data_IF_564272205306
#
_entry.id   IF_564272205306
#
_cell.length_a   1.000
_cell.length_b   1.000
_cell.length_c   1.000
_cell.angle_alpha   90.00
_cell.angle_beta   90.00
_cell.angle_gamma   90.00
#
_symmetry.space_group_name_H-M   'P 1'
#
loop_
_entity.id
_entity.type
_entity.pdbx_description
1 polymer ?
#
# COMPACT_ATOMS: atom_id res chain seq x y z
N UNK A 1 22.14 -1.48 8.17
CA UNK A 1 21.18 -1.93 8.43
C UNK A 1 20.44 -2.31 7.39
N UNK A 2 19.57 -3.44 7.22
CA UNK A 2 19.07 -4.14 6.26
C UNK A 2 17.34 -3.09 6.58
N UNK A 3 16.43 -3.77 5.49
CA UNK A 3 15.18 -3.86 5.77
C UNK A 3 14.79 -5.24 5.62
N UNK A 4 13.94 -5.16 6.54
CA UNK A 4 12.62 -6.79 7.07
C UNK A 4 11.95 -6.50 5.70
N UNK A 5 11.58 -7.39 4.77
CA UNK A 5 10.62 -7.35 4.22
C UNK A 5 9.41 -8.40 4.30
N UNK A 6 8.35 -8.26 4.55
CA UNK A 6 7.06 -9.66 4.32
C UNK A 6 6.27 -9.37 3.33
N UNK A 7 5.62 -10.82 2.99
CA UNK A 7 4.97 -11.06 1.59
C UNK A 7 3.87 -11.61 2.26
N UNK A 8 3.00 -11.08 2.63
CA UNK A 8 1.44 -12.12 2.52
C UNK A 8 0.95 -12.36 1.07
N UNK A 9 0.39 -13.75 0.98
CA UNK A 9 -0.10 -14.37 0.49
C UNK A 9 -1.98 -14.39 0.20
N UNK A 10 -2.36 -14.64 1.00
CA UNK A 10 -3.65 -14.54 1.70
C UNK A 10 -4.43 -12.85 1.00
N UNK A 11 -5.40 -12.02 0.26
CA UNK A 11 -5.30 -10.89 0.77
C UNK A 11 -5.82 -10.78 1.99
N UNK A 12 -5.78 -9.55 3.02
CA UNK A 12 -6.02 -9.14 4.39
C UNK A 12 -7.18 -8.34 4.84
N UNK A 13 -7.69 -8.20 5.67
CA UNK A 13 -8.28 -7.77 6.19
C UNK A 13 -8.37 -5.78 6.45
N UNK A 14 -8.39 -4.94 5.80
CA UNK A 14 -7.87 -3.64 5.86
C UNK A 14 -7.89 -3.08 7.94
N UNK A 15 -8.63 -3.27 8.57
CA UNK A 15 -8.73 -2.94 9.54
C UNK A 15 -7.78 -3.74 10.52
N UNK A 16 -7.11 -5.11 10.14
CA UNK A 16 -6.28 -5.99 10.84
C UNK A 16 -5.14 -5.47 10.25
N UNK A 17 -4.86 -5.30 9.34
CA UNK A 17 -3.29 -4.79 8.62
C UNK A 17 -3.29 -2.97 9.43
N UNK A 18 -4.33 -2.41 9.53
CA UNK A 18 -4.32 -1.51 10.00
C UNK A 18 -3.58 -1.55 11.57
N UNK A 19 -4.20 -2.14 12.33
CA UNK A 19 -3.85 -2.57 13.36
C UNK A 19 -2.35 -3.22 13.99
N UNK A 20 -2.23 -4.03 12.80
CA UNK A 20 -1.10 -4.97 13.08
C UNK A 20 0.32 -3.70 12.65
N UNK A 21 0.32 -2.61 11.61
CA UNK A 21 0.97 -1.52 11.45
C UNK A 21 0.64 -0.25 12.57
N UNK A 22 -0.11 -0.30 13.21
CA UNK A 22 -0.38 0.48 14.88
C UNK A 22 1.28 -0.21 15.85
N UNK A 23 0.46 -1.52 15.80
CA UNK A 23 1.74 -2.11 16.81
C UNK A 23 2.79 -2.85 16.64
N UNK A 24 3.30 -2.82 15.48
CA UNK A 24 4.95 -2.19 14.89
C UNK A 24 5.64 -1.23 14.69
N UNK A 25 4.39 0.20 14.96
CA UNK A 25 4.66 1.55 15.13
C UNK A 25 4.93 1.64 16.95
N UNK A 26 4.14 0.93 17.35
CA UNK A 26 4.41 1.02 19.17
C UNK A 26 5.48 0.24 19.53
N UNK A 27 5.97 -0.91 18.84
CA UNK A 27 7.33 -1.40 19.06
C UNK A 27 8.57 -0.72 18.82
N UNK A 28 8.56 -0.92 17.28
CA UNK A 28 9.74 0.25 17.14
C UNK A 28 9.97 1.56 18.16
N UNK A 29 8.84 2.60 18.44
CA UNK A 29 8.85 3.51 19.34
C UNK A 29 9.28 2.86 20.32
N UNK A 30 8.84 1.94 21.31
CA UNK A 30 9.19 1.29 22.85
C UNK A 30 10.85 0.60 22.29
N UNK A 31 11.03 0.24 21.64
CA UNK A 31 12.98 -0.19 21.39
C UNK A 31 13.07 0.99 21.12
N UNK A 32 13.61 1.99 20.27
CA UNK A 32 13.84 2.99 19.85
C UNK A 32 14.19 4.12 21.40
N UNK A 33 13.65 3.87 22.16
CA UNK A 33 13.88 4.66 23.65
C UNK A 33 14.85 4.49 24.54
N UNK A 34 14.87 2.79 24.15
CA UNK A 34 16.00 2.07 25.03
C UNK A 34 17.55 2.02 24.21
N UNK A 35 17.18 1.98 22.74
CA UNK A 35 18.19 1.71 21.72
C UNK A 35 17.72 2.23 20.61
N UNK A 36 18.38 3.54 20.47
CA UNK A 36 17.68 3.61 19.13
C UNK A 36 18.51 2.95 17.91
N UNK A 37 19.11 2.24 17.82
CA UNK A 37 20.53 1.20 16.63
C UNK A 37 19.57 -0.11 16.60
N UNK A 38 19.06 -0.56 17.31
CA UNK A 38 18.47 -2.11 17.31
C UNK A 38 16.61 -2.20 16.71
N UNK A 39 15.67 -1.46 16.78
CA UNK A 39 14.73 -1.10 16.10
C UNK A 39 14.31 -1.75 14.62
N UNK A 40 13.89 -2.13 14.15
CA UNK A 40 14.10 -2.95 12.58
C UNK A 40 13.24 -2.33 11.58
N UNK A 41 13.55 -1.46 10.40
CA UNK A 41 12.45 -0.99 9.56
C UNK A 41 12.01 -2.04 8.49
N UNK A 42 10.77 -2.11 8.84
CA UNK A 42 10.33 -3.45 8.09
C UNK A 42 9.19 -2.71 6.60
N UNK A 43 9.55 -3.59 5.44
CA UNK A 43 8.40 -3.53 4.16
C UNK A 43 7.44 -5.03 4.64
N UNK A 44 5.47 -4.21 4.34
CA UNK A 44 4.80 -5.52 4.37
C UNK A 44 4.52 -5.24 3.15
N UNK A 45 4.54 -6.58 1.97
CA UNK A 45 3.97 -6.25 0.77
C UNK A 45 2.87 -7.25 0.60
N UNK A 46 1.74 -6.95 0.64
CA UNK A 46 -0.22 -7.93 0.49
C UNK A 46 -0.72 -7.22 -0.22
N UNK A 47 -1.87 -8.13 -0.26
CA UNK A 47 -2.91 -7.53 -1.26
C UNK A 47 -4.14 -7.29 -0.10
N UNK A 48 -5.22 -6.37 0.15
CA UNK A 48 -6.38 -6.32 0.50
C UNK A 48 -7.55 -7.27 0.10
N UNK A 49 -8.55 -7.36 0.94
CA UNK A 49 -9.89 -8.24 0.68
C UNK A 49 -10.38 -6.42 0.24
N UNK A 50 -11.55 -6.25 -0.91
CA UNK A 50 -12.02 -5.26 -1.26
C UNK A 50 -12.32 -4.09 -0.34
N UNK A 51 -11.73 -3.02 -0.52
CA UNK A 51 -12.29 -2.00 0.49
C UNK A 51 -11.74 -0.58 0.17
N UNK A 52 -12.89 0.19 0.71
CA UNK A 52 -12.49 1.78 0.35
C UNK A 52 -11.62 2.62 1.35
N UNK A 53 -10.74 2.99 1.33
CA UNK A 53 -10.12 3.92 2.63
C UNK A 53 -10.16 5.63 2.26
N UNK A 54 -10.62 6.15 2.99
CA UNK A 54 -10.74 7.60 2.97
C UNK A 54 -9.28 7.78 4.10
N UNK A 55 -9.01 9.31 3.21
CA UNK A 55 -7.62 9.81 4.55
C UNK A 55 -8.20 11.30 4.75
N UNK A 56 -7.21 11.50 6.09
CA UNK A 56 -7.24 12.43 7.13
C UNK A 56 -8.48 13.89 6.43
N UNK A 57 -7.91 14.32 4.77
CA UNK A 57 -8.69 15.22 4.30
C UNK A 57 -10.29 15.20 4.25
N UNK A 58 -10.75 14.24 4.68
CA UNK A 58 -12.65 14.11 4.45
C UNK A 58 -13.15 13.77 5.79
N UNK A 59 -13.95 14.15 6.33
CA UNK A 59 -14.92 13.98 7.40
C UNK A 59 -16.01 12.89 7.10
N UNK A 60 -16.15 12.12 8.45
CA UNK A 60 -17.18 11.02 8.51
C UNK A 60 -18.71 11.52 7.88
N UNK A 61 -18.94 12.95 8.21
CA UNK A 61 -19.73 13.23 8.11
C UNK A 61 -20.33 13.64 6.65
N UNK A 62 -19.11 14.09 6.10
CA UNK A 62 -19.27 14.28 4.23
C UNK A 62 -19.19 12.68 3.26
N UNK A 63 -18.24 11.81 4.23
CA UNK A 63 -18.36 10.61 3.87
C UNK A 63 -19.61 9.52 3.92
N UNK A 64 -20.59 9.70 4.73
CA UNK A 64 -21.48 8.95 5.47
C UNK A 64 -22.48 8.13 4.53
N UNK A 65 -22.60 9.09 3.06
CA UNK A 65 -23.78 8.69 2.19
C UNK A 65 -22.58 7.56 1.41
N UNK A 66 -21.37 8.20 0.65
CA UNK A 66 -20.39 7.36 -0.17
C UNK A 66 -19.98 5.87 0.59
N UNK A 67 -19.99 6.38 2.02
CA UNK A 67 -19.75 4.85 2.88
C UNK A 67 -21.13 3.89 2.52
N UNK A 68 -21.87 4.63 3.08
CA UNK A 68 -22.76 3.49 2.58
C UNK A 68 -23.26 3.01 1.36
N UNK A 69 -22.81 3.48 0.25
CA UNK A 69 -23.39 3.31 -0.86
C UNK A 69 -22.13 2.18 -1.24
N UNK A 70 -21.06 2.58 -1.26
CA UNK A 70 -19.44 1.70 -1.55
C UNK A 70 -19.82 0.40 -0.57
N UNK A 71 -20.06 0.39 0.94
CA UNK A 71 -20.38 -1.04 1.58
C UNK A 71 -21.59 -2.26 0.54
N UNK A 72 -22.76 -1.49 0.29
CA UNK A 72 -23.40 -2.33 -0.43
C UNK A 72 -23.03 -2.54 -2.00
N UNK A 73 -22.21 -2.18 -2.09
CA UNK A 73 -21.13 -2.93 -3.03
C UNK A 73 -20.17 -4.29 -2.66
N UNK A 74 -20.01 -4.69 -1.74
CA UNK A 74 -19.69 -5.86 -1.30
C UNK A 74 -18.53 -5.34 -0.42
N UNK A 75 -17.40 -3.90 -0.41
CA UNK A 75 -16.11 -3.57 -0.13
C UNK A 75 -16.64 -3.15 1.56
N UNK A 76 -15.65 -3.03 2.02
CA UNK A 76 -15.35 -2.75 3.43
C UNK A 76 -15.15 -0.78 3.02
N UNK A 77 -15.07 -0.21 4.07
CA UNK A 77 -14.98 1.14 4.12
C UNK A 77 -14.76 1.84 5.36
N UNK A 78 -13.09 1.91 5.33
CA UNK A 78 -12.39 2.55 6.67
C UNK A 78 -12.13 4.13 6.69
N UNK A 79 -12.01 4.86 7.75
CA UNK A 79 -11.27 5.86 7.61
C UNK A 79 -10.17 5.92 8.28
N UNK A 80 -8.87 6.55 7.78
CA UNK A 80 -7.67 6.52 7.78
C UNK A 80 -7.20 7.65 8.30
N UNK A 81 -5.60 7.60 9.10
CA UNK A 81 -4.96 9.11 9.03
C UNK A 81 -3.53 9.05 7.88
N UNK A 82 -3.69 8.58 6.72
CA UNK A 82 -3.07 8.49 5.65
C UNK A 82 -3.47 10.40 5.01
N UNK A 83 -2.41 10.34 4.32
CA UNK A 83 -2.86 11.87 3.62
C UNK A 83 -3.57 11.34 2.66
N UNK A 84 -4.10 12.47 1.45
CA UNK A 84 -5.03 11.74 0.33
C UNK A 84 -6.22 11.70 0.71
N UNK A 85 -7.03 11.87 -0.04
CA UNK A 85 -8.94 10.93 -0.18
C UNK A 85 -8.95 10.01 -0.54
N UNK A 86 -10.33 9.35 -0.73
CA UNK A 86 -10.89 8.31 -0.87
C UNK A 86 -10.20 7.69 -1.84
N UNK A 87 -9.84 6.78 -1.37
CA UNK A 87 -9.17 5.40 -2.60
C UNK A 87 -10.16 3.55 -2.36
N UNK A 88 -9.34 3.14 -3.71
CA UNK A 88 -9.62 1.33 -3.31
C UNK A 88 -8.14 0.64 -3.29
N UNK A 89 -8.66 -0.17 -2.17
CA UNK A 89 -7.33 -1.43 -2.07
C UNK A 89 -8.21 -2.52 -2.42
N UNK A 90 -7.79 -3.66 -3.16
CA UNK A 90 -7.89 -5.31 -3.10
C UNK A 90 -7.14 -6.02 -3.94
N UNK A 91 -7.66 -7.19 -4.04
CA UNK A 91 -7.05 -8.53 -4.98
C UNK A 91 -6.82 -7.78 -6.60
N UNK A 92 -5.36 -8.29 -6.97
CA UNK A 92 -5.10 -7.53 -7.89
C UNK A 92 -4.31 -6.28 -7.67
N UNK A 93 -3.80 -5.63 -6.99
CA UNK A 93 -3.10 -4.58 -6.27
C UNK A 93 -1.89 -5.03 -5.35
N UNK A 94 -0.73 -4.77 -5.47
CA UNK A 94 0.09 -4.51 -4.86
C UNK A 94 0.01 -3.57 -3.48
N UNK A 95 -0.25 -3.95 -2.60
CA UNK A 95 0.27 -2.77 -1.56
C UNK A 95 1.81 -2.69 -0.22
N UNK A 96 2.41 -2.00 -1.03
CA UNK A 96 3.38 -1.59 -0.15
C UNK A 96 3.00 -1.15 1.56
N UNK A 97 3.68 -1.21 2.33
CA UNK A 97 3.80 -0.48 3.93
C UNK A 97 5.15 -0.32 4.15
N UNK A 98 6.30 0.09 3.79
CA UNK A 98 7.12 0.38 4.18
C UNK A 98 7.21 1.10 5.72
N UNK A 99 7.31 1.06 6.91
CA UNK A 99 7.57 1.10 8.36
C UNK A 99 8.95 1.18 8.96
N UNK A 100 9.05 2.41 7.99
CA UNK A 100 10.49 2.72 8.30
C UNK A 100 10.92 3.89 9.83
N UNK A 101 12.53 4.09 10.07
CA UNK A 101 12.67 5.38 10.54
C UNK A 101 13.34 6.21 9.62
N UNK A 102 12.92 6.90 9.28
CA UNK A 102 13.55 8.13 8.49
C UNK A 102 14.51 8.92 8.96
N UNK A 103 14.49 8.92 10.78
CA UNK A 103 15.79 9.45 11.16
C UNK A 103 17.06 8.74 10.86
N UNK A 104 17.21 7.59 10.36
CA UNK A 104 18.61 6.94 9.83
C UNK A 104 19.11 7.45 8.89
N UNK A 105 18.64 8.01 8.26
CA UNK A 105 18.98 8.89 7.07
C UNK A 105 19.85 9.97 7.24
N UNK A 106 21.47 10.07 6.65
CA UNK A 106 22.05 11.19 6.78
C UNK A 106 22.25 12.11 5.44
N UNK A 107 21.93 13.79 5.37
CA UNK A 107 20.70 13.78 6.74
C UNK A 107 19.61 12.96 6.72
N UNK A 108 18.34 13.29 7.90
CA UNK A 108 17.26 12.46 7.96
C UNK A 108 16.13 12.96 7.00
N UNK A 109 15.67 11.80 6.36
CA UNK A 109 14.67 11.98 5.35
C UNK A 109 13.65 12.35 5.21
N UNK A 110 13.48 13.73 4.48
CA UNK A 110 12.27 14.64 4.86
C UNK A 110 11.14 13.58 4.44
N UNK A 111 9.66 13.89 4.35
CA UNK A 111 8.24 13.40 3.87
C UNK A 111 8.41 13.33 2.24
N UNK A 112 8.70 14.47 1.85
CA UNK A 112 8.83 14.74 0.21
C UNK A 112 9.99 13.52 -0.79
N UNK A 113 10.93 13.89 0.16
CA UNK A 113 12.10 12.77 -0.24
C UNK A 113 11.65 11.35 -0.36
N UNK A 114 10.90 10.87 0.66
CA UNK A 114 10.37 9.57 0.85
C UNK A 114 9.45 9.41 -0.14
N UNK A 115 8.49 9.95 -0.07
CA UNK A 115 6.93 10.42 -1.38
C UNK A 115 8.04 9.92 -2.74
N UNK A 116 8.95 11.01 -2.89
CA UNK A 116 9.87 11.07 -4.33
C UNK A 116 10.39 9.40 -4.27
N UNK A 117 10.95 8.81 -3.46
CA UNK A 117 11.50 7.54 -3.19
C UNK A 117 10.97 6.11 -3.75
N UNK A 118 9.02 6.27 -3.39
CA UNK A 118 8.38 5.74 -3.33
C UNK A 118 7.50 5.64 -4.79
N UNK A 119 7.81 7.02 -5.22
CA UNK A 119 7.04 7.10 -6.43
C UNK A 119 8.09 6.58 -7.69
N UNK A 120 9.76 7.18 -7.29
CA UNK A 120 10.94 6.33 -8.28
C UNK A 120 10.69 5.28 -8.25
N UNK A 121 10.34 4.29 -6.88
CA UNK A 121 10.43 2.89 -7.14
C UNK A 121 9.79 2.22 -7.93
N UNK A 122 8.11 2.81 -7.72
CA UNK A 122 7.26 2.12 -9.08
C UNK A 122 7.46 2.35 -10.32
N UNK A 123 7.68 3.67 -10.74
CA UNK A 123 8.08 3.83 -11.83
C UNK A 123 9.30 3.06 -12.52
N UNK A 124 10.46 3.11 -11.66
CA UNK A 124 11.61 2.06 -11.95
C UNK A 124 11.50 0.94 -12.47
N UNK A 125 10.63 -0.05 -11.85
CA UNK A 125 9.89 -0.94 -12.01
C UNK A 125 9.04 -1.39 -12.95
N UNK A 126 8.18 -0.22 -13.15
CA UNK A 126 7.15 -0.03 -14.55
C UNK A 126 8.23 -0.10 -15.84
N UNK A 127 9.67 0.54 -16.11
CA UNK A 127 10.47 1.04 -17.20
C UNK A 127 11.19 -0.58 -16.90
N UNK A 128 11.91 -0.47 -15.95
CA UNK A 128 13.01 -1.44 -16.39
C UNK A 128 12.83 -3.01 -16.42
N UNK A 129 11.52 -3.44 -15.84
CA UNK A 129 11.53 -4.97 -15.55
C UNK A 129 9.98 -5.20 -16.79
N UNK A 130 9.10 -3.98 -16.87
CA UNK A 130 8.04 -4.56 -17.73
C UNK A 130 8.13 -2.91 -18.82
N UNK A 131 9.09 -2.70 -19.01
CA UNK A 131 9.44 -1.56 -20.55
C UNK A 131 7.95 -0.28 -20.80
N UNK A 132 7.18 0.20 -19.35
CA UNK A 132 6.11 0.53 -19.31
C UNK A 132 6.82 2.14 -19.15
N UNK A 133 6.46 3.12 -19.73
CA UNK A 133 6.65 4.19 -19.48
C UNK A 133 5.78 4.99 -18.57
N UNK A 134 6.39 5.84 -17.54
CA UNK A 134 5.99 6.58 -16.57
C UNK A 134 5.73 8.02 -16.59
N UNK A 135 5.14 9.37 -16.84
CA UNK A 135 5.51 10.74 -16.70
C UNK A 135 5.67 11.28 -15.58
N UNK A 136 5.90 12.63 -15.22
CA UNK A 136 6.02 13.87 -14.16
C UNK A 136 4.58 13.74 -14.10
N UNK A 137 4.39 13.93 -13.00
CA UNK A 137 2.89 14.68 -12.53
C UNK A 137 2.98 15.53 -11.38
N UNK A 138 1.85 16.72 -10.89
CA UNK A 138 2.04 17.35 -10.14
C UNK A 138 1.31 16.85 -8.56
N UNK A 139 0.47 16.10 -9.06
CA UNK A 139 -0.45 15.07 -8.31
C UNK A 139 0.89 13.88 -8.18
N UNK A 140 0.51 13.48 -6.41
CA UNK A 140 1.16 12.15 -5.57
C UNK A 140 0.90 11.65 -6.48
N UNK A 141 1.45 10.00 -6.73
CA UNK A 141 1.46 8.74 -7.54
C UNK A 141 2.15 8.22 -8.77
N UNK A 142 1.71 7.30 -9.45
CA UNK A 142 2.51 6.89 -10.95
C UNK A 142 1.55 7.10 -11.86
N UNK A 143 1.96 7.84 -12.62
CA UNK A 143 0.98 8.24 -13.63
C UNK A 143 1.58 7.95 -15.38
N UNK A 144 0.82 7.33 -15.99
CA UNK A 144 1.52 6.39 -17.43
C UNK A 144 1.03 7.75 -18.75
N UNK A 145 0.04 8.58 -18.26
CA UNK A 145 -0.36 9.83 -18.79
C UNK A 145 -0.91 10.83 -18.17
N UNK A 146 -0.98 11.85 -18.47
CA UNK A 146 -1.77 13.02 -17.51
C UNK A 146 -3.20 12.55 -16.41
N UNK A 147 -3.84 11.38 -17.51
CA UNK A 147 -5.11 11.51 -16.82
C UNK A 147 -5.19 9.73 -16.68
N UNK A 148 -4.24 9.09 -16.64
CA UNK A 148 -4.19 7.98 -16.40
C UNK A 148 -3.08 7.78 -15.41
N UNK A 149 -3.61 7.16 -14.39
CA UNK A 149 -2.85 7.06 -12.44
C UNK A 149 -2.74 5.23 -12.94
N UNK A 150 -1.40 4.44 -12.30
CA UNK A 150 -1.28 3.26 -11.90
C UNK A 150 -0.83 2.79 -10.61
N UNK A 151 -0.10 3.70 -10.34
CA UNK A 151 0.07 3.44 -8.55
C UNK A 151 -0.12 4.88 -7.50
N UNK A 152 -0.58 4.60 -6.32
CA UNK A 152 -0.95 5.55 -5.73
C UNK A 152 -0.33 5.92 -4.38
N UNK A 153 0.11 6.81 -3.42
CA UNK A 153 0.74 6.96 -2.20
C UNK A 153 -0.02 8.14 -1.09
N UNK A 154 -0.17 7.35 -0.13
CA UNK A 154 -0.77 7.92 1.43
C UNK A 154 -0.11 7.52 2.19
N UNK A 155 0.49 8.61 3.36
CA UNK A 155 1.55 8.31 4.11
C UNK A 155 1.09 8.69 5.47
N UNK A 156 1.72 8.52 6.53
CA UNK A 156 1.46 9.00 7.57
C UNK A 156 2.91 8.69 8.21
N UNK A 157 3.54 10.11 9.32
CA UNK A 157 4.70 10.07 9.62
C UNK A 157 4.77 10.83 10.81
N UNK A 158 4.64 9.64 11.89
CA UNK A 158 5.18 10.48 13.44
C UNK A 158 5.94 9.94 13.82
N UNK A 159 6.94 10.65 14.61
CA UNK A 159 7.88 10.90 15.50
C UNK A 159 9.27 10.31 14.42
N UNK A 160 9.11 10.61 13.00
CA UNK A 160 9.86 9.83 12.24
C UNK A 160 9.75 8.28 11.87
N UNK A 161 8.87 7.84 12.17
CA UNK A 161 8.38 6.72 11.96
C UNK A 161 7.32 6.73 10.72
N UNK A 162 6.84 5.81 9.87
CA UNK A 162 6.39 5.93 8.59
C UNK A 162 5.28 4.83 9.05
N UNK A 163 3.90 5.08 8.93
CA UNK A 163 2.84 4.34 8.16
C UNK A 163 2.22 4.57 7.16
N UNK A 164 1.48 3.50 6.65
CA UNK A 164 0.57 3.42 5.18
C UNK A 164 1.85 3.23 4.21
N UNK A 165 1.36 3.42 2.70
CA UNK A 165 2.55 3.61 1.75
C UNK A 165 1.87 3.39 0.64
N UNK A 166 2.40 2.69 -0.07
CA UNK A 166 2.08 2.77 -1.87
C UNK A 166 0.95 1.36 -1.98
N UNK A 167 0.37 1.76 -2.83
CA UNK A 167 -0.45 0.59 -3.55
C UNK A 167 -0.34 1.05 -5.52
N UNK A 168 0.04 -0.30 -6.14
CA UNK A 168 0.42 -0.68 -7.32
C UNK A 168 -0.66 -1.86 -7.92
N UNK A 169 -0.89 -1.13 -9.27
CA UNK A 169 -2.37 -1.89 -9.76
C UNK A 169 -1.38 -2.49 -10.62
N UNK A 170 -1.45 -4.18 -10.16
CA UNK A 170 -1.05 -4.95 -11.16
C UNK A 170 -2.24 -5.68 -12.34
N UNK A 171 -3.28 -6.65 -11.96
CA UNK A 171 -3.74 -6.91 -12.60
C UNK A 171 -5.34 -6.12 -13.07
N UNK A 172 -6.26 -6.57 -13.88
CA UNK A 172 -7.32 -5.56 -14.37
C UNK A 172 -8.40 -5.53 -12.93
N UNK A 173 -8.33 -6.67 -11.99
CA UNK A 173 -9.37 -6.67 -10.83
C UNK A 173 -9.46 -5.81 -9.81
N UNK A 174 -8.82 -4.26 -9.49
CA UNK A 174 -9.14 -3.07 -9.36
C UNK A 174 -9.81 -2.21 -9.74
N UNK A 175 -9.88 -2.12 -10.86
CA UNK A 175 -10.49 -1.55 -12.22
C UNK A 175 -11.77 -1.11 -12.09
N UNK A 176 -12.65 -2.07 -11.72
CA UNK A 176 -14.02 -2.46 -11.87
C UNK A 176 -14.39 -1.39 -10.41
N UNK A 177 -13.78 -1.79 -9.66
CA UNK A 177 -13.97 -0.76 -8.08
C UNK A 177 -13.28 0.45 -7.72
N UNK A 178 -12.25 0.66 -8.50
CA UNK A 178 -12.10 2.26 -8.65
C UNK A 178 -13.03 2.83 -9.45
N UNK A 179 -13.38 2.59 -10.39
CA UNK A 179 -14.69 3.38 -11.34
C UNK A 179 -16.10 3.38 -10.77
N UNK A 180 -16.14 3.10 -9.69
CA UNK A 180 -17.30 3.19 -8.50
C UNK A 180 -16.82 4.70 -7.75
N UNK A 181 -15.84 5.07 -7.50
CA UNK A 181 -14.79 6.73 -6.67
C UNK A 181 -14.46 7.50 -7.76
N UNK A 182 -14.66 8.55 -7.49
CA UNK A 182 -13.71 9.58 -7.94
C UNK A 182 -11.89 9.67 -7.27
N UNK A 183 -11.27 8.73 -7.56
CA UNK A 183 -10.19 8.86 -6.67
C UNK A 183 -9.16 9.69 -6.37
N UNK A 184 -9.09 10.29 -5.43
CA UNK A 184 -7.63 11.29 -4.55
C UNK A 184 -8.82 12.66 -5.06
N UNK A 185 -9.76 12.95 -5.49
CA UNK A 185 -10.68 14.01 -6.13
C UNK A 185 -10.05 14.28 -7.68
N UNK A 186 -9.67 13.84 -8.34
CA UNK A 186 -9.00 13.76 -9.67
C UNK A 186 -10.08 13.12 -10.56
N UNK A 187 -11.08 14.12 -10.66
CA UNK A 187 -12.30 13.84 -11.59
C UNK A 187 -11.83 13.50 -13.05
N UNK A 188 -10.48 14.06 -13.82
CA UNK A 188 -10.59 13.76 -15.19
C UNK A 188 -9.54 12.26 -14.97
N UNK A 189 -9.04 12.03 -13.95
CA UNK A 189 -8.11 10.94 -13.88
C UNK A 189 -8.72 9.58 -13.55
N UNK A 190 -7.88 8.39 -14.71
CA UNK A 190 -8.73 6.86 -14.25
C UNK A 190 -7.41 6.22 -13.81
N UNK A 191 -7.89 5.12 -13.29
CA UNK A 191 -7.23 3.96 -12.81
C UNK A 191 -6.94 2.87 -13.91
N UNK A 192 -5.71 2.65 -13.83
CA UNK A 192 -4.90 1.76 -15.35
C UNK A 192 -4.41 0.32 -14.13
N UNK A 193 -3.52 -0.36 -14.95
CA UNK A 193 -3.51 -1.13 -14.58
C UNK A 193 -1.78 -1.88 -15.76
N UNK A 194 -0.79 -2.83 -14.86
CA UNK A 194 0.33 -3.12 -15.78
C UNK A 194 -0.04 -4.31 -17.07
N UNK A 195 -1.37 -5.23 -16.56
CA UNK A 195 -1.84 -5.96 -17.64
C UNK A 195 -2.79 -5.09 -18.45
N UNK A 196 -3.09 -4.02 -18.57
CA UNK A 196 -3.30 -3.61 -19.76
C UNK A 196 -2.46 -2.62 -20.41
N UNK A 197 -1.50 -2.12 -19.57
CA UNK A 197 -0.68 -1.60 -20.09
C UNK A 197 0.28 -2.55 -21.04
N UNK A 198 0.40 -3.46 -20.47
CA UNK A 198 1.55 -4.67 -20.98
C UNK A 198 0.89 -5.23 -22.30
N UNK A 199 -0.50 -5.51 -22.33
CA UNK A 199 -1.27 -6.07 -23.26
C UNK A 199 -1.26 -7.56 -23.04
N UNK A 200 -0.36 -7.70 -22.07
CA UNK A 200 -0.50 -9.81 -21.55
C UNK A 200 -1.03 -9.98 -20.52
N UNK A 201 -1.25 -10.51 -19.70
CA UNK A 201 -1.63 -11.62 -18.46
C UNK A 201 -0.03 -11.02 -17.77
N UNK A 202 -0.37 -10.80 -16.03
CA UNK A 202 0.87 -10.89 -15.42
C UNK A 202 0.56 -10.76 -13.95
N UNK A 203 0.49 -11.12 -12.99
CA UNK A 203 0.91 -11.93 -11.68
C UNK A 203 1.38 -10.54 -10.77
N UNK A 204 0.40 -10.76 -9.47
CA UNK A 204 1.27 -9.89 -8.59
C UNK A 204 2.55 -10.55 -7.99
N UNK A 205 2.29 -12.09 -8.11
CA UNK A 205 3.73 -13.00 -7.66
C UNK A 205 4.92 -12.59 -7.99
N UNK A 206 4.69 -12.09 -9.47
CA UNK A 206 5.86 -11.61 -10.56
C UNK A 206 6.51 -10.69 -10.76
N UNK A 207 5.60 -9.70 -10.16
CA UNK A 207 5.82 -8.53 -9.96
C UNK A 207 6.57 -8.07 -8.38
N UNK A 208 6.30 -8.75 -6.99
CA UNK A 208 7.00 -8.16 -5.81
C UNK A 208 8.73 -8.82 -6.28
N UNK A 209 9.33 -9.45 -6.70
CA UNK A 209 10.74 -9.95 -6.44
C UNK A 209 11.69 -8.52 -7.46
N UNK A 210 11.42 -8.26 -8.42
CA UNK A 210 11.96 -7.13 -8.92
C UNK A 210 11.19 -5.74 -7.80
N UNK A 211 10.28 -5.70 -7.48
CA UNK A 211 10.07 -4.31 -6.91
C UNK A 211 10.42 -3.85 -5.16
N UNK A 212 10.63 -5.19 -4.48
CA UNK A 212 11.67 -5.17 -3.35
C UNK A 212 13.20 -5.29 -3.72
N UNK A 213 13.91 -5.96 -4.68
CA UNK A 213 15.01 -5.81 -5.22
C UNK A 213 15.29 -3.95 -5.62
N UNK A 214 14.43 -3.35 -6.14
CA UNK A 214 14.38 -1.95 -6.94
C UNK A 214 14.01 -0.99 -5.36
N UNK A 215 13.49 -1.59 -4.33
CA UNK A 215 13.09 -0.48 -3.55
C UNK A 215 14.35 -0.61 -2.32
N UNK A 216 15.08 -1.63 -2.05
CA UNK A 216 16.53 -1.72 -1.53
C UNK A 216 17.40 -0.68 -2.02
N UNK A 217 17.36 -1.18 -3.62
CA UNK A 217 18.53 -0.02 -4.53
C UNK A 217 18.32 1.56 -4.54
N UNK A 218 16.75 1.73 -4.18
CA UNK A 218 16.59 3.20 -4.21
C UNK A 218 16.67 3.89 -3.07
N UNK A 219 16.04 3.04 -1.52
CA UNK A 219 16.47 3.33 -0.24
C UNK A 219 17.85 3.22 0.29
N UNK A 220 18.80 2.66 -0.62
CA UNK A 220 19.97 2.36 -0.41
C UNK A 220 19.92 1.46 1.08
N UNK A 221 19.51 0.34 1.15
CA UNK A 221 19.46 -0.39 2.05
C UNK A 221 19.35 -1.69 1.21
N UNK A 222 19.95 -2.26 2.04
CA UNK A 222 19.43 -4.27 1.72
C UNK A 222 18.49 -4.40 2.28
N UNK A 223 17.54 -5.43 1.48
CA UNK A 223 16.58 -6.48 1.92
C UNK A 223 16.96 -7.42 2.14
N UNK A 224 16.40 -8.45 3.75
CA UNK A 224 15.85 -9.41 3.98
C UNK A 224 14.69 -10.24 4.10
N UNK A 225 14.39 -10.92 3.59
CA UNK A 225 13.24 -11.59 3.57
C UNK A 225 13.15 -12.44 5.76
N UNK A 226 11.87 -11.76 6.27
CA UNK A 226 11.61 -11.78 7.69
C UNK A 226 11.08 -13.23 7.66
N UNK A 227 11.91 -14.09 8.48
CA UNK A 227 11.21 -15.19 9.14
C UNK A 227 10.24 -15.06 10.20
N UNK A 228 8.79 -14.94 10.00
CA UNK A 228 8.33 -14.57 11.40
C UNK A 228 8.43 -15.17 13.08
N UNK A 229 9.44 -15.91 12.59
CA UNK A 229 9.71 -17.59 13.98
C UNK A 229 10.26 -16.39 14.13
N UNK A 230 11.33 -15.62 13.79
CA UNK A 230 12.31 -14.84 13.96
C UNK A 230 12.51 -13.74 15.21
N UNK A 231 11.13 -13.44 14.09
CA UNK A 231 11.12 -12.04 14.92
C UNK A 231 10.10 -11.34 16.16
N UNK A 232 10.12 -12.30 16.89
CA UNK A 232 9.43 -12.46 18.67
C UNK A 232 7.47 -12.11 18.21
N UNK A 233 7.46 -10.84 19.15
CA UNK A 233 5.98 -10.42 18.97
C UNK A 233 5.24 -9.60 17.78
N UNK A 234 6.34 -9.34 17.00
CA UNK A 234 5.90 -8.83 15.52
C UNK A 234 5.55 -10.03 14.52
N UNK A 235 6.57 -10.62 14.78
CA UNK A 235 6.18 -11.94 14.06
C UNK A 235 5.14 -13.04 14.29
N UNK A 236 4.53 -12.93 15.61
CA UNK A 236 3.62 -13.88 16.38
C UNK A 236 2.42 -12.89 15.62
N UNK A 237 2.16 -11.15 15.93
CA UNK A 237 1.33 -10.93 15.28
C UNK A 237 1.07 -10.90 13.85
N UNK A 238 1.95 -11.08 12.72
CA UNK A 238 2.07 -11.52 11.61
C UNK A 238 1.34 -12.63 11.06
N UNK A 239 1.89 -13.92 11.96
CA UNK A 239 1.03 -14.94 11.73
C UNK A 239 -0.59 -15.14 12.04
N UNK A 240 -1.01 -14.45 13.01
CA UNK A 240 -2.15 -14.67 13.95
C UNK A 240 -2.70 -13.52 12.38
N UNK A 241 -2.59 -12.58 11.62
CA UNK A 241 -2.89 -11.95 10.81
C UNK A 241 -3.33 -12.98 9.72
N UNK A 242 -2.09 -13.95 9.59
CA UNK A 242 -2.39 -14.52 7.71
C UNK A 242 -3.47 -15.46 8.43
N UNK A 243 -3.43 -16.50 9.42
CA UNK A 243 -4.57 -17.39 9.66
C UNK A 243 -6.13 -16.92 9.81
N UNK A 244 -6.16 -15.64 10.66
CA UNK A 244 -7.36 -14.53 10.38
C UNK A 244 -8.19 -14.58 8.92
N UNK A 245 -6.68 -14.14 8.23
CA UNK A 245 -7.24 -14.19 6.69
C UNK A 245 -7.68 -15.51 5.95
N UNK A 246 -6.78 -16.15 6.26
CA UNK A 246 -7.43 -17.58 5.98
C UNK A 246 -9.02 -18.08 6.27
N UNK A 247 -8.85 -18.10 7.62
CA UNK A 247 -10.20 -18.45 8.03
C UNK A 247 -11.43 -17.81 7.87
N UNK A 248 -11.31 -16.00 7.56
CA UNK A 248 -12.64 -15.06 6.98
C UNK A 248 -13.27 -15.58 5.41
N UNK A 249 -12.39 -16.71 4.99
CA UNK A 249 -12.91 -17.13 3.50
C UNK A 249 -12.94 -16.11 2.58
N UNK A 250 -14.45 -16.75 1.48
CA UNK A 250 -14.04 -15.57 0.61
C UNK A 250 -14.64 -14.07 0.54
N UNK A 251 -14.40 -13.13 -0.53
CA UNK A 251 -14.87 -12.07 -0.89
C UNK A 251 -15.97 -11.57 -2.17
N UNK A 252 -15.78 -10.42 -2.04
CA UNK A 252 -16.78 -10.11 -3.54
C UNK A 252 -15.28 -10.46 -4.51
N UNK A 253 -15.51 -10.72 -5.30
CA UNK A 253 -14.58 -10.29 -7.05
C UNK A 253 -14.79 -9.16 -7.93
N UNK A 254 -15.96 -8.87 -7.66
CA UNK A 254 -16.41 -7.49 -8.53
C UNK A 254 -17.55 -6.78 -7.43
N UNK A 255 -17.62 -5.19 -7.72
CA UNK A 255 -18.88 -4.60 -7.20
C UNK A 255 -20.26 -5.26 -7.33
N UNK A 256 -20.48 -5.13 -6.46
CA UNK A 256 -22.40 -5.87 -6.72
C UNK A 256 -23.12 -4.37 -6.84
N UNK A 257 -23.66 -4.84 -8.70
CA UNK A 257 -24.64 -4.44 -9.43
C UNK A 257 -26.17 -3.93 -8.59
N UNK A 258 -26.48 -3.26 -7.55
CA UNK A 258 -27.72 -2.77 -7.71
C UNK A 258 -28.56 -3.04 -8.73
N UNK A 259 -29.36 -4.21 -8.56
CA UNK A 259 -30.44 -4.16 -9.55
C UNK A 259 -31.70 -3.70 -8.78
N UNK A 260 -31.96 -2.60 -8.97
CA UNK A 260 -32.67 -1.43 -8.44
C UNK A 260 -33.69 -0.99 -9.90
#
# INVERSE_FOLDING_TARGET
MSILYHTFRTPLPYARTLLLQQQIHQAQLAIRRIDPTTHKDILLLLQHRPVYTAGRRQTEEELALERARLTNLGADFVLTQRGGQITYHGPGQIVGYPLMDLGRYQPAMGIRDYICRMQKTMSTVLKDEYGIGSVPSDNTGVFLNDTTKIGSIGVQIRHRLTTHGFAFNVTREPLAWFNQVVACGLADVKAECMENAMGEPITVGEVIPPLVETFGRIYRREMEEMDPEREGEIGELIRELEEEAIAMGEWAKEPLVNTA
#
